data_IF_261311316014
#
_entry.id   IF_261311316014
#
_cell.length_a   1.000
_cell.length_b   1.000
_cell.length_c   1.000
_cell.angle_alpha   90.00
_cell.angle_beta   90.00
_cell.angle_gamma   90.00
#
_symmetry.space_group_name_H-M   'P 1'
#
loop_
_entity.id
_entity.type
_entity.pdbx_description
1 polymer ?
#
# COMPACT_ATOMS: atom_id res chain seq x y z
N UNK A 1 37.33 -19.08 -2.51
CA UNK A 1 35.63 -19.22 -2.08
C UNK A 1 35.24 -18.61 -2.90
N UNK A 2 33.92 -19.26 -2.50
CA UNK A 2 32.23 -18.42 -3.72
C UNK A 2 31.32 -18.68 -2.53
N UNK A 3 30.76 -17.26 -2.65
CA UNK A 3 30.15 -16.90 -1.71
C UNK A 3 28.76 -16.27 -2.62
N UNK A 4 27.42 -16.56 -2.29
CA UNK A 4 26.50 -15.59 -3.34
C UNK A 4 25.27 -16.26 -2.13
N UNK A 5 24.03 -14.85 -2.04
CA UNK A 5 23.33 -14.85 -1.89
C UNK A 5 22.10 -15.75 -3.11
N UNK A 6 21.57 -16.32 -2.16
CA UNK A 6 20.08 -16.82 -3.66
C UNK A 6 18.70 -16.64 -3.23
N UNK A 7 18.36 -16.38 -2.18
CA UNK A 7 17.00 -16.07 -1.86
C UNK A 7 16.56 -15.64 -0.48
N UNK A 8 15.86 -14.95 -0.02
CA UNK A 8 15.39 -14.63 0.57
C UNK A 8 14.13 -15.40 1.70
N UNK A 9 14.64 -15.72 2.89
CA UNK A 9 13.74 -16.73 3.66
C UNK A 9 12.16 -16.34 3.90
N UNK A 10 11.67 -15.49 3.20
CA UNK A 10 10.06 -14.41 3.29
C UNK A 10 9.56 -15.94 2.23
N UNK A 11 8.75 -15.86 2.65
CA UNK A 11 7.47 -16.36 1.85
C UNK A 11 5.98 -15.58 1.62
N UNK A 12 6.13 -14.95 0.71
CA UNK A 12 5.49 -14.19 0.21
C UNK A 12 4.36 -14.08 0.00
N UNK A 13 3.93 -15.22 -0.74
CA UNK A 13 2.23 -15.98 -0.78
C UNK A 13 1.59 -15.25 -2.22
N UNK A 14 2.49 -14.42 -2.91
CA UNK A 14 2.31 -14.37 -4.38
C UNK A 14 3.25 -14.28 -5.19
N UNK A 15 3.12 -14.54 -6.55
CA UNK A 15 4.43 -14.62 -7.30
C UNK A 15 4.65 -13.20 -7.71
N UNK A 16 6.28 -12.69 -7.85
CA UNK A 16 6.75 -11.45 -8.23
C UNK A 16 6.80 -11.55 -9.85
N UNK A 17 6.13 -11.28 -10.22
CA UNK A 17 5.98 -10.83 -11.77
C UNK A 17 6.72 -10.48 -12.50
N UNK A 18 6.92 -8.89 -12.09
CA UNK A 18 7.48 -7.88 -12.58
C UNK A 18 9.15 -8.33 -12.14
N UNK A 19 9.76 -9.34 -11.34
CA UNK A 19 11.22 -9.55 -11.28
C UNK A 19 10.97 -10.84 -12.36
N UNK A 20 10.21 -11.60 -12.50
CA UNK A 20 10.40 -12.71 -13.12
C UNK A 20 10.28 -12.01 -15.07
N UNK A 21 9.32 -11.20 -15.16
CA UNK A 21 9.71 -10.05 -16.78
C UNK A 21 10.92 -9.65 -16.62
N UNK A 22 11.79 -8.93 -15.71
CA UNK A 22 13.34 -8.64 -15.59
C UNK A 22 13.84 -9.52 -16.29
N UNK A 23 13.68 -10.67 -15.09
CA UNK A 23 14.91 -11.74 -15.29
C UNK A 23 14.59 -12.27 -17.04
N UNK A 24 13.56 -12.39 -17.54
CA UNK A 24 13.45 -12.86 -18.97
C UNK A 24 13.40 -11.75 -19.67
N UNK A 25 13.59 -10.48 -19.83
CA UNK A 25 13.74 -9.54 -20.67
C UNK A 25 15.53 -9.48 -21.03
N UNK A 26 16.15 -9.57 -19.81
CA UNK A 26 17.64 -9.85 -19.43
C UNK A 26 17.82 -11.25 -20.44
N UNK A 27 17.31 -12.04 -20.59
CA UNK A 27 17.76 -13.53 -21.15
C UNK A 27 17.71 -12.96 -22.83
N UNK A 28 16.17 -12.59 -22.98
CA UNK A 28 16.16 -12.68 -24.47
C UNK A 28 16.89 -11.56 -25.05
N UNK A 29 17.13 -10.46 -24.16
CA UNK A 29 18.18 -9.22 -25.01
C UNK A 29 19.16 -9.83 -25.02
N UNK A 30 19.97 -10.78 -24.04
CA UNK A 30 21.51 -11.52 -23.74
C UNK A 30 21.30 -12.53 -24.95
N UNK A 31 20.17 -13.31 -25.46
CA UNK A 31 20.14 -14.06 -26.62
C UNK A 31 20.43 -13.31 -28.09
N UNK A 32 19.59 -12.16 -27.96
CA UNK A 32 19.90 -11.46 -28.73
C UNK A 32 21.29 -10.66 -29.36
N UNK A 33 22.01 -10.76 -28.22
CA UNK A 33 23.17 -9.88 -28.49
C UNK A 33 24.45 -11.32 -28.69
N UNK A 34 24.11 -12.65 -28.59
CA UNK A 34 24.87 -13.76 -29.14
C UNK A 34 25.00 -13.80 -30.24
N UNK A 35 23.79 -12.90 -31.47
CA UNK A 35 23.33 -13.54 -32.81
C UNK A 35 24.03 -12.16 -33.34
N UNK A 36 24.00 -10.99 -32.90
CA UNK A 36 23.87 -9.87 -33.55
C UNK A 36 24.99 -8.38 -32.69
N UNK A 37 25.09 -7.72 -33.66
CA UNK A 37 26.40 -6.68 -32.48
C UNK A 37 25.09 -5.79 -32.34
N UNK A 38 23.82 -6.26 -31.50
CA UNK A 38 23.06 -5.08 -30.51
C UNK A 38 23.43 -4.51 -30.18
N UNK A 39 24.72 -5.12 -28.68
CA UNK A 39 25.67 -4.69 -27.93
C UNK A 39 26.07 -3.61 -27.74
N UNK A 40 26.80 -3.34 -28.96
CA UNK A 40 27.20 -1.64 -29.30
C UNK A 40 25.94 -0.53 -29.04
N UNK A 41 25.05 -0.79 -29.51
CA UNK A 41 23.64 0.19 -29.63
C UNK A 41 22.88 0.08 -27.71
N UNK A 42 23.45 -0.79 -27.28
CA UNK A 42 22.34 -1.05 -25.83
C UNK A 42 23.82 -0.28 -24.51
N UNK A 43 25.01 -0.04 -24.70
CA UNK A 43 26.28 0.10 -24.00
C UNK A 43 25.57 1.65 -24.04
N UNK A 44 26.43 1.98 -22.26
CA UNK A 44 26.07 3.34 -22.10
C UNK A 44 27.74 3.84 -21.73
N UNK A 45 28.09 4.93 -22.28
CA UNK A 45 29.04 6.02 -22.53
C UNK A 45 28.91 6.68 -21.60
N UNK A 46 29.95 7.15 -20.23
CA UNK A 46 29.05 8.11 -19.49
C UNK A 46 29.52 10.06 -19.89
N UNK A 47 29.99 10.13 -20.89
CA UNK A 47 30.14 11.15 -21.47
C UNK A 47 28.92 11.44 -23.02
N UNK A 48 28.70 10.80 -22.96
CA UNK A 48 26.87 10.98 -23.87
C UNK A 48 25.87 11.08 -22.94
N UNK A 49 25.57 11.25 -21.77
CA UNK A 49 24.87 11.77 -20.63
C UNK A 49 23.16 11.26 -21.62
N UNK A 50 23.38 10.32 -22.29
CA UNK A 50 21.92 9.86 -22.87
C UNK A 50 20.91 8.87 -22.36
N UNK A 51 19.76 9.65 -21.55
CA UNK A 51 18.87 8.92 -20.35
C UNK A 51 18.60 7.40 -20.89
N UNK A 52 18.12 7.26 -22.00
CA UNK A 52 18.09 6.03 -22.76
C UNK A 52 18.69 5.03 -22.79
N UNK A 53 19.77 5.60 -23.17
CA UNK A 53 21.00 4.48 -22.78
C UNK A 53 21.19 4.11 -21.53
N UNK A 54 21.03 5.10 -20.15
CA UNK A 54 21.38 4.86 -19.13
C UNK A 54 20.59 3.57 -18.75
N UNK A 55 19.32 3.35 -19.28
CA UNK A 55 18.60 1.99 -19.04
C UNK A 55 18.61 1.17 -20.08
N UNK A 56 19.04 1.19 -21.10
CA UNK A 56 18.94 -0.25 -22.17
C UNK A 56 20.12 -0.89 -21.80
N UNK A 57 21.85 -0.14 -21.39
CA UNK A 57 22.61 -0.75 -20.55
C UNK A 57 22.47 -1.51 -19.73
N UNK A 58 21.43 -1.43 -18.91
CA UNK A 58 21.37 -2.40 -17.52
C UNK A 58 20.72 -3.72 -18.15
N UNK A 59 20.44 -3.70 -19.50
CA UNK A 59 19.83 -4.66 -19.49
C UNK A 59 20.84 -5.60 -20.68
N UNK A 60 21.93 -5.23 -21.14
CA UNK A 60 23.02 -5.75 -21.86
C UNK A 60 23.98 -6.11 -20.92
N UNK A 61 24.82 -7.32 -21.39
CA UNK A 61 25.52 -7.90 -20.28
C UNK A 61 26.97 -8.41 -21.40
N UNK A 62 28.09 -8.52 -20.89
CA UNK A 62 29.31 -9.02 -21.51
C UNK A 62 29.39 -10.59 -21.56
N UNK A 63 28.77 -11.32 -21.16
CA UNK A 63 28.90 -12.60 -20.99
C UNK A 63 28.09 -13.48 -19.97
N UNK A 64 27.96 -14.96 -20.37
CA UNK A 64 27.15 -15.42 -19.89
C UNK A 64 27.10 -15.54 -18.37
N UNK A 65 28.30 -15.52 -17.71
CA UNK A 65 28.48 -15.68 -15.96
C UNK A 65 28.36 -14.08 -15.49
N UNK A 66 28.50 -13.30 -16.17
CA UNK A 66 27.60 -11.87 -16.12
C UNK A 66 26.56 -11.65 -15.79
N UNK A 67 26.01 -12.34 -17.04
CA UNK A 67 24.49 -12.39 -16.58
C UNK A 67 23.95 -13.16 -15.47
N UNK A 68 24.46 -14.35 -15.61
CA UNK A 68 24.34 -15.51 -14.53
C UNK A 68 24.32 -14.64 -13.04
N UNK A 69 25.34 -13.78 -12.85
CA UNK A 69 25.55 -13.40 -11.38
C UNK A 69 25.02 -11.96 -11.15
N UNK A 70 24.54 -11.97 -12.05
CA UNK A 70 23.34 -10.36 -12.23
C UNK A 70 21.82 -11.11 -11.53
N UNK A 71 21.43 -12.25 -12.32
CA UNK A 71 20.37 -12.93 -12.46
C UNK A 71 19.96 -13.46 -10.98
N UNK A 72 21.08 -13.84 -10.43
CA UNK A 72 21.15 -14.81 -9.01
C UNK A 72 21.04 -14.02 -7.93
N UNK A 73 22.04 -12.97 -8.25
CA UNK A 73 21.83 -11.78 -7.04
C UNK A 73 20.55 -11.16 -6.87
N UNK A 74 20.16 -10.71 -8.25
CA UNK A 74 18.58 -10.08 -8.60
C UNK A 74 17.71 -10.90 -7.73
N UNK A 75 17.30 -11.86 -7.93
CA UNK A 75 16.41 -13.01 -7.85
C UNK A 75 16.73 -13.40 -6.00
N UNK A 76 17.44 -13.00 -5.22
CA UNK A 76 17.87 -13.15 -3.77
C UNK A 76 17.30 -12.06 -3.34
N UNK A 77 17.01 -11.00 -3.85
CA UNK A 77 16.82 -9.51 -3.17
C UNK A 77 15.01 -9.24 -3.74
N UNK A 78 15.41 -9.45 -5.15
CA UNK A 78 13.98 -8.25 -5.66
C UNK A 78 12.73 -9.23 -5.55
N UNK A 79 12.48 -9.85 -5.48
CA UNK A 79 11.01 -10.45 -5.26
C UNK A 79 10.52 -10.32 -3.97
N UNK A 80 11.23 -10.36 -3.17
CA UNK A 80 11.05 -9.73 -2.02
C UNK A 80 10.50 -8.42 -1.87
N UNK A 81 11.55 -7.22 -2.49
CA UNK A 81 11.10 -5.85 -2.39
C UNK A 81 9.26 -5.50 -3.06
N UNK A 82 9.50 -6.64 -4.74
CA UNK A 82 8.66 -6.44 -5.12
C UNK A 82 7.36 -6.94 -4.41
N UNK A 83 7.06 -7.52 -3.66
CA UNK A 83 5.99 -7.99 -2.91
C UNK A 83 5.75 -6.97 -2.08
N UNK A 84 6.38 -6.75 -0.68
CA UNK A 84 6.45 -5.73 0.27
C UNK A 84 6.27 -4.41 -0.33
N UNK A 85 6.96 -3.56 -1.49
CA UNK A 85 6.18 -2.26 -1.87
C UNK A 85 5.09 -2.65 -2.10
N UNK A 86 4.55 -3.67 -3.18
CA UNK A 86 3.49 -3.89 -3.27
C UNK A 86 1.94 -3.47 -4.34
N UNK A 87 3.24 -2.32 -5.22
CA UNK A 87 2.45 -1.88 -6.39
C UNK A 87 3.61 -2.15 -7.66
N UNK A 88 2.96 -2.98 -8.56
CA UNK A 88 3.88 -3.13 -9.67
C UNK A 88 4.63 -2.15 -10.42
N UNK A 89 3.82 -1.20 -10.83
CA UNK A 89 4.28 0.49 -11.10
C UNK A 89 5.19 1.28 -10.30
N UNK A 90 5.19 0.79 -9.33
CA UNK A 90 6.25 1.58 -8.11
C UNK A 90 7.37 0.77 -7.88
N UNK A 91 7.34 -0.21 -8.07
CA UNK A 91 8.22 -1.51 -8.40
C UNK A 91 9.78 -0.82 -9.80
N UNK A 92 8.51 -1.12 -10.61
CA UNK A 92 9.13 -0.78 -12.66
C UNK A 92 10.27 0.57 -11.96
N UNK A 93 8.98 1.84 -11.44
CA UNK A 93 9.91 2.82 -11.40
C UNK A 93 11.11 2.91 -10.35
N UNK A 94 11.31 2.29 -9.29
CA UNK A 94 11.92 2.01 -8.09
C UNK A 94 13.09 1.34 -9.06
N UNK A 95 13.08 0.41 -9.52
CA UNK A 95 14.42 -0.25 -10.94
C UNK A 95 14.76 0.69 -11.56
N UNK A 96 13.79 1.59 -12.96
CA UNK A 96 14.09 2.61 -13.86
C UNK A 96 14.93 4.38 -13.05
N UNK A 97 14.40 4.73 -11.73
CA UNK A 97 15.32 5.48 -10.80
C UNK A 97 16.46 5.02 -10.40
N UNK A 98 16.84 3.47 -9.85
CA UNK A 98 18.03 3.11 -9.39
C UNK A 98 18.56 2.93 -10.58
N UNK A 99 18.64 2.23 -11.79
CA UNK A 99 19.22 2.04 -13.07
C UNK A 99 19.68 3.64 -13.82
N UNK A 100 19.08 4.76 -13.97
CA UNK A 100 19.40 5.68 -14.17
C UNK A 100 20.61 6.39 -13.18
N UNK A 101 20.11 6.83 -12.09
CA UNK A 101 21.13 7.23 -10.78
C UNK A 101 22.37 6.48 -10.57
N UNK A 102 22.44 5.32 -10.63
CA UNK A 102 23.79 4.26 -11.39
C UNK A 102 24.14 4.95 -12.07
N UNK A 103 23.81 4.75 -13.28
CA UNK A 103 24.50 5.63 -14.50
C UNK A 103 24.87 7.41 -14.40
N UNK A 104 23.94 7.84 -13.93
CA UNK A 104 24.64 9.42 -13.41
C UNK A 104 25.78 9.60 -12.49
N UNK A 105 25.55 8.76 -11.71
CA UNK A 105 26.66 8.65 -10.28
C UNK A 105 28.14 8.47 -11.22
N UNK A 106 28.16 7.32 -12.22
CA UNK A 106 29.52 7.13 -13.15
C UNK A 106 29.60 8.49 -14.00
N UNK A 107 28.81 8.88 -14.33
CA UNK A 107 28.91 9.69 -15.53
C UNK A 107 29.76 10.96 -14.65
N UNK A 108 29.18 11.14 -13.53
CA UNK A 108 29.79 12.54 -12.52
C UNK A 108 30.67 12.06 -11.54
N UNK A 109 31.23 10.74 -11.74
CA UNK A 109 32.47 10.62 -11.80
C UNK A 109 33.55 10.55 -12.44
N UNK A 110 33.10 10.14 -13.76
CA UNK A 110 34.32 10.76 -14.85
C UNK A 110 34.21 11.86 -15.18
N UNK A 111 33.52 12.75 -14.92
CA UNK A 111 33.70 14.54 -15.28
C UNK A 111 34.53 14.74 -13.84
N UNK A 112 34.29 14.53 -13.05
CA UNK A 112 35.20 15.10 -11.20
C UNK A 112 36.47 14.66 -11.40
N UNK A 113 36.70 13.26 -11.67
CA UNK A 113 38.12 13.02 -11.12
C UNK A 113 38.96 12.82 -13.00
N UNK A 114 38.25 12.75 -13.86
CA UNK A 114 38.83 12.81 -15.31
C UNK A 114 39.43 11.57 -15.42
N UNK A 115 38.71 10.67 -14.97
CA UNK A 115 39.11 9.44 -15.50
C UNK A 115 38.41 8.56 -16.77
N UNK A 116 39.34 7.20 -17.46
CA UNK A 116 39.15 7.40 -18.47
C UNK A 116 37.58 6.63 -18.95
N UNK A 117 37.05 7.33 -20.01
CA UNK A 117 35.33 6.52 -20.22
C UNK A 117 35.44 5.20 -21.06
N UNK A 118 34.96 4.50 -19.99
CA UNK A 118 34.84 3.09 -20.18
C UNK A 118 33.30 2.97 -20.47
N UNK A 119 33.13 2.31 -21.62
CA UNK A 119 31.37 1.91 -21.62
C UNK A 119 31.21 0.61 -20.81
N UNK A 120 29.79 1.25 -20.58
CA UNK A 120 29.39 0.51 -19.18
C UNK A 120 27.95 -0.62 -19.79
N UNK A 121 27.59 -1.46 -19.42
CA UNK A 121 27.06 -2.22 -19.72
C UNK A 121 26.80 -3.55 -18.02
N UNK A 122 25.21 -3.92 -17.78
CA UNK A 122 24.71 -4.70 -17.18
C UNK A 122 23.85 -4.79 -15.95
N UNK A 123 23.33 -5.56 -15.15
CA UNK A 123 22.01 -5.11 -14.42
C UNK A 123 22.75 -4.64 -13.26
N UNK A 124 23.79 -4.85 -12.21
CA UNK A 124 24.16 -4.75 -11.43
C UNK A 124 24.15 -3.65 -10.89
N UNK A 125 24.21 -2.31 -11.21
CA UNK A 125 23.48 -1.15 -10.53
C UNK A 125 22.21 -1.50 -10.28
N UNK A 126 21.23 -1.80 -11.10
CA UNK A 126 19.96 -2.35 -10.48
C UNK A 126 20.13 -2.85 -9.23
N UNK A 127 20.82 -4.34 -9.16
CA UNK A 127 21.30 -5.27 -8.40
C UNK A 127 21.48 -4.83 -7.15
N UNK A 128 22.95 -3.90 -7.04
CA UNK A 128 23.15 -2.90 -6.24
C UNK A 128 22.04 -2.14 -5.27
N UNK A 129 21.32 -1.89 -5.98
CA UNK A 129 20.23 -0.70 -5.62
C UNK A 129 18.65 -1.63 -5.02
N UNK A 130 18.40 -2.97 -5.52
CA UNK A 130 17.93 -3.72 -4.66
C UNK A 130 18.44 -3.84 -3.50
N UNK A 131 19.45 -4.03 -3.35
CA UNK A 131 20.87 -4.67 -2.19
C UNK A 131 20.34 -3.72 -1.04
N UNK A 132 20.59 -2.32 -1.55
CA UNK A 132 20.45 -1.15 -0.74
C UNK A 132 18.81 -0.85 -0.13
N UNK A 133 17.95 -0.94 -1.18
CA UNK A 133 16.74 -0.97 -0.68
C UNK A 133 16.66 -1.81 0.50
N UNK A 134 16.65 -3.16 0.53
CA UNK A 134 16.60 -4.37 1.43
C UNK A 134 17.07 -3.99 2.58
N UNK A 135 18.19 -3.36 2.62
CA UNK A 135 18.76 -2.56 3.50
C UNK A 135 18.09 -2.00 4.86
N UNK A 136 17.40 -1.09 3.92
CA UNK A 136 16.29 -0.19 4.44
C UNK A 136 15.17 -1.00 5.05
N UNK A 137 14.48 -1.15 3.85
CA UNK A 137 12.42 -1.76 3.95
C UNK A 137 12.67 -3.25 4.70
N UNK A 138 13.82 -3.87 5.04
CA UNK A 138 13.65 -5.24 5.25
C UNK A 138 15.07 -5.85 5.74
N UNK A 139 16.13 -4.89 6.91
CA UNK A 139 17.35 -4.84 7.45
C UNK A 139 17.75 -6.16 7.73
N UNK A 140 16.62 -6.77 8.75
CA UNK A 140 16.59 -8.14 9.64
C UNK A 140 16.00 -9.39 8.62
N UNK A 141 15.88 -9.38 7.24
CA UNK A 141 15.15 -10.53 6.83
C UNK A 141 16.70 -11.30 6.75
N UNK A 142 16.23 -12.39 6.79
CA UNK A 142 17.46 -13.59 6.50
C UNK A 142 17.29 -14.21 5.40
N UNK A 143 18.86 -13.71 5.00
CA UNK A 143 19.32 -14.13 3.30
C UNK A 143 20.22 -15.32 2.91
N UNK A 144 19.08 -16.25 2.33
CA UNK A 144 20.04 -17.62 2.68
C UNK A 144 21.49 -17.01 1.19
N UNK A 145 22.55 -17.57 1.83
CA UNK A 145 23.76 -17.40 1.48
C UNK A 145 24.44 -18.77 1.21
N UNK A 146 24.81 -19.07 -0.14
CA UNK A 146 25.71 -20.22 0.02
C UNK A 146 26.89 -20.09 -0.02
N UNK A 147 27.62 -20.80 0.73
CA UNK A 147 29.30 -20.56 0.75
C UNK A 147 29.92 -21.78 0.24
N UNK A 148 30.85 -21.52 -0.68
CA UNK A 148 31.88 -22.95 -1.39
C UNK A 148 32.65 -23.21 -1.11
N UNK A 149 33.05 -23.74 0.09
CA UNK A 149 34.79 -23.91 0.25
C UNK A 149 35.11 -25.30 0.17
N UNK A 150 35.25 -26.26 1.04
CA UNK A 150 35.77 -27.62 0.90
C UNK A 150 34.37 -28.30 1.18
N UNK A 151 33.77 -27.35 1.92
CA UNK A 151 32.31 -28.16 2.38
C UNK A 151 30.76 -27.17 1.98
N UNK A 152 30.27 -27.72 1.19
CA UNK A 152 28.90 -26.86 1.15
C UNK A 152 28.08 -26.68 1.90
N UNK A 153 28.12 -25.53 2.59
CA UNK A 153 27.76 -24.85 3.89
C UNK A 153 26.57 -23.52 3.11
N UNK A 154 25.22 -23.47 3.77
CA UNK A 154 24.19 -22.52 3.91
C UNK A 154 24.07 -21.78 4.88
N UNK A 155 24.07 -20.34 5.37
CA UNK A 155 24.05 -20.00 6.73
C UNK A 155 23.04 -18.69 6.23
N UNK A 156 22.75 -18.11 7.32
CA UNK A 156 21.78 -17.07 6.64
C UNK A 156 22.61 -15.06 7.47
N UNK A 157 22.27 -14.56 6.17
CA UNK A 157 22.93 -13.41 6.61
C UNK A 157 21.68 -12.51 6.63
N UNK A 158 21.61 -11.39 8.04
CA UNK A 158 20.77 -10.39 7.81
C UNK A 158 20.87 -9.16 6.38
N UNK A 159 19.42 -9.10 5.78
CA UNK A 159 20.22 -7.85 4.56
C UNK A 159 21.46 -6.73 4.88
N UNK A 160 21.17 -6.22 5.92
CA UNK A 160 21.73 -4.90 6.25
C UNK A 160 23.11 -5.67 6.33
N UNK A 161 23.70 -6.63 6.48
CA UNK A 161 24.86 -6.53 6.68
C UNK A 161 25.30 -7.20 5.78
N UNK A 162 24.64 -7.93 4.34
CA UNK A 162 25.10 -7.79 2.42
C UNK A 162 25.21 -6.88 2.34
N UNK A 163 24.02 -6.16 2.33
CA UNK A 163 24.59 -4.42 2.12
C UNK A 163 25.92 -3.61 2.39
N UNK A 164 26.00 -3.21 3.35
CA UNK A 164 27.67 -3.20 4.17
C UNK A 164 28.53 -3.82 3.32
N UNK A 165 27.86 -5.46 3.25
CA UNK A 165 29.86 -6.40 2.69
C UNK A 165 29.70 -5.76 1.45
N UNK A 166 28.83 -5.98 0.69
CA UNK A 166 28.86 -5.98 -0.51
C UNK A 166 29.12 -4.26 -1.10
N UNK A 167 28.21 -3.20 -0.76
CA UNK A 167 28.43 -1.57 -1.10
C UNK A 167 29.76 -1.05 -0.45
N UNK A 168 30.20 -1.66 0.79
CA UNK A 168 30.99 -1.05 1.37
C UNK A 168 32.68 -2.23 0.81
N UNK A 169 32.61 -3.36 -0.05
CA UNK A 169 33.87 -3.62 -0.80
C UNK A 169 33.57 -3.29 -2.00
N UNK A 170 32.96 -2.69 -2.22
CA UNK A 170 33.01 -2.06 -3.85
C UNK A 170 33.54 -0.45 -3.79
N UNK A 171 32.72 0.51 -2.45
CA UNK A 171 33.48 1.62 -2.36
C UNK A 171 35.12 1.35 -1.91
N UNK A 172 35.13 0.52 -1.02
CA UNK A 172 36.66 0.43 -0.49
C UNK A 172 37.97 -0.09 -2.27
N UNK A 173 36.94 -0.45 -2.67
CA UNK A 173 37.76 -1.11 -4.06
C UNK A 173 37.77 0.30 -5.09
N UNK A 174 36.92 0.92 -5.27
CA UNK A 174 37.06 2.14 -5.74
C UNK A 174 37.68 3.03 -5.33
N UNK A 175 37.83 3.51 -4.33
CA UNK A 175 38.79 4.24 -3.25
C UNK A 175 40.17 3.72 -3.79
N UNK A 176 40.49 2.77 -3.63
CA UNK A 176 42.20 2.35 -3.35
C UNK A 176 42.45 1.40 -4.84
N UNK A 177 42.00 1.04 -5.91
CA UNK A 177 42.19 -0.16 -6.96
C UNK A 177 42.35 1.14 -8.01
N UNK A 178 43.19 1.44 -8.76
CA UNK A 178 43.69 1.84 -9.90
C UNK A 178 43.04 1.15 -11.05
N UNK A 179 42.38 -0.05 -10.90
CA UNK A 179 41.79 -0.83 -12.23
C UNK A 179 40.64 -1.59 -11.40
N UNK A 180 40.01 -1.65 -12.05
CA UNK A 180 38.35 -2.35 -11.42
C UNK A 180 38.15 -3.91 -11.94
N UNK A 181 39.07 -4.29 -13.18
CA UNK A 181 38.97 -5.68 -13.70
C UNK A 181 37.71 -5.91 -14.51
N UNK A 182 37.40 -4.35 -14.81
CA UNK A 182 35.86 -4.31 -15.92
C UNK A 182 34.94 -4.09 -15.38
N UNK A 183 34.77 -3.89 -13.82
CA UNK A 183 33.67 -3.73 -13.42
C UNK A 183 33.70 -2.14 -12.69
N UNK A 184 32.27 -1.83 -13.15
CA UNK A 184 32.13 -1.01 -13.05
C UNK A 184 31.94 -0.32 -11.13
N UNK A 185 32.55 -0.28 -10.67
CA UNK A 185 32.16 -0.10 -8.99
C UNK A 185 31.39 1.26 -8.55
N UNK A 186 32.15 2.07 -9.22
CA UNK A 186 31.35 3.61 -9.20
C UNK A 186 29.74 3.62 -9.56
N UNK A 187 29.19 2.82 -10.31
CA UNK A 187 28.07 2.50 -10.76
C UNK A 187 27.28 1.30 -9.69
N UNK A 188 28.14 0.43 -9.29
CA UNK A 188 27.48 -0.11 -8.18
C UNK A 188 27.21 0.74 -6.86
N UNK A 189 28.22 1.55 -6.17
CA UNK A 189 27.74 2.03 -5.21
C UNK A 189 26.58 2.98 -5.49
N UNK A 190 27.18 3.68 -6.83
CA UNK A 190 25.84 4.95 -6.86
C UNK A 190 24.60 4.14 -6.91
N UNK A 191 24.19 3.17 -6.94
CA UNK A 191 23.14 2.32 -7.56
C UNK A 191 22.47 1.54 -6.18
N UNK A 192 23.72 1.46 -5.06
CA UNK A 192 23.32 0.50 -3.97
C UNK A 192 22.75 1.72 -2.71
N UNK A 193 23.58 2.75 -3.00
CA UNK A 193 23.41 4.32 -2.19
C UNK A 193 21.38 4.46 -2.90
N UNK A 194 21.74 5.10 -4.07
CA UNK A 194 20.13 5.53 -4.30
C UNK A 194 18.87 4.33 -4.69
N UNK A 195 19.48 3.03 -4.04
CA UNK A 195 18.24 2.07 -3.80
C UNK A 195 17.69 2.53 -2.21
N UNK A 196 19.03 2.74 -1.33
CA UNK A 196 18.34 3.21 0.01
C UNK A 196 17.81 4.07 0.61
N UNK A 197 18.72 5.42 -0.43
CA UNK A 197 17.93 6.63 -0.27
C UNK A 197 16.36 6.91 -0.86
N UNK A 198 15.92 5.48 -2.41
CA UNK A 198 14.40 6.15 -2.55
C UNK A 198 14.06 5.55 -0.97
N UNK A 199 14.24 4.17 -0.26
CA UNK A 199 13.71 3.76 0.62
C UNK A 199 13.45 4.53 1.67
N UNK A 200 14.51 5.36 1.95
CA UNK A 200 14.47 6.58 3.34
C UNK A 200 13.18 7.30 2.35
N UNK A 201 13.66 8.32 1.35
CA UNK A 201 12.82 9.16 0.78
C UNK A 201 11.13 9.06 0.52
N UNK A 202 10.96 7.83 0.21
CA UNK A 202 9.81 7.50 -0.43
C UNK A 202 9.05 6.38 -0.29
N UNK A 203 9.25 5.24 0.65
CA UNK A 203 8.65 4.28 1.03
C UNK A 203 9.14 4.10 2.78
N UNK A 204 9.22 5.29 3.80
CA UNK A 204 9.65 5.06 4.80
C UNK A 204 8.32 5.07 5.56
N UNK A 205 7.19 5.28 5.63
CA UNK A 205 5.81 4.76 5.94
C UNK A 205 5.63 3.44 5.56
N UNK A 206 5.75 2.53 4.85
CA UNK A 206 5.85 1.17 4.39
C UNK A 206 6.99 0.95 5.61
N UNK A 207 7.93 0.95 6.08
CA UNK A 207 8.59 -0.02 6.62
C UNK A 207 8.42 -0.31 7.97
N UNK A 208 7.66 0.53 8.70
CA UNK A 208 6.97 -0.21 9.57
C UNK A 208 6.22 -1.45 9.51
N UNK A 209 5.02 -1.50 8.59
CA UNK A 209 4.44 -2.50 8.38
C UNK A 209 5.17 -3.48 7.75
N UNK A 210 6.08 -3.13 6.72
CA UNK A 210 7.17 -4.49 6.65
C UNK A 210 7.59 -5.08 8.09
N UNK A 211 8.23 -3.96 8.73
CA UNK A 211 9.04 -4.93 9.83
C UNK A 211 8.01 -5.53 10.67
N UNK A 212 6.67 -5.13 10.83
CA UNK A 212 5.77 -6.02 11.93
C UNK A 212 5.13 -7.29 11.00
N UNK A 213 5.02 -7.06 9.69
CA UNK A 213 4.89 -8.40 9.10
C UNK A 213 6.17 -9.42 9.10
N UNK A 214 7.14 -8.93 9.22
CA UNK A 214 8.49 -9.45 9.05
C UNK A 214 8.75 -10.01 10.14
N UNK A 215 8.64 -9.58 11.43
CA UNK A 215 8.09 -9.96 12.83
C UNK A 215 7.62 -11.24 13.03
N UNK A 216 6.72 -11.22 12.67
CA UNK A 216 5.61 -12.17 12.80
C UNK A 216 6.23 -13.77 11.93
N UNK A 217 6.48 -13.46 10.60
CA UNK A 217 6.82 -14.47 9.81
C UNK A 217 8.41 -14.97 10.81
N UNK A 218 8.70 -14.56 11.30
CA UNK A 218 10.15 -14.69 12.07
C UNK A 218 9.84 -15.49 13.30
N UNK A 219 8.85 -15.46 13.99
CA UNK A 219 8.39 -15.60 15.16
C UNK A 219 7.95 -16.56 14.81
N UNK A 220 6.75 -17.01 13.87
CA UNK A 220 6.52 -18.23 13.12
C UNK A 220 7.15 -19.37 12.73
N UNK A 221 8.37 -19.04 12.04
CA UNK A 221 9.68 -20.22 11.88
C UNK A 221 10.58 -20.35 13.23
N UNK A 222 10.30 -19.68 14.19
CA UNK A 222 10.70 -19.63 15.70
C UNK A 222 9.98 -20.93 15.91
N UNK A 223 8.66 -20.88 16.06
CA UNK A 223 7.82 -21.95 16.96
C UNK A 223 7.64 -22.93 15.92
N UNK A 224 7.90 -22.84 14.33
CA UNK A 224 8.39 -24.32 14.17
C UNK A 224 9.06 -25.09 14.14
N UNK A 225 10.77 -24.22 14.45
CA UNK A 225 11.80 -24.60 14.66
C UNK A 225 11.70 -25.78 15.89
N UNK A 226 11.18 -24.90 16.95
CA UNK A 226 11.19 -25.03 17.90
C UNK A 226 10.08 -26.57 18.46
N UNK A 227 8.85 -26.70 18.03
CA UNK A 227 7.59 -27.32 18.40
C UNK A 227 7.74 -28.41 17.23
N UNK A 228 8.67 -28.32 16.30
CA UNK A 228 8.19 -29.22 15.07
C UNK A 228 7.02 -29.16 14.69
N UNK A 229 6.18 -27.93 14.57
CA UNK A 229 4.45 -27.77 14.09
C UNK A 229 5.02 -27.35 12.60
N UNK A 230 4.05 -27.31 11.79
CA UNK A 230 4.21 -26.96 10.44
C UNK A 230 3.62 -25.22 10.26
N UNK A 231 4.03 -24.86 9.62
CA UNK A 231 4.05 -23.20 9.65
C UNK A 231 2.55 -22.83 10.00
N UNK A 232 1.65 -23.54 9.07
CA UNK A 232 0.26 -23.43 9.30
C UNK A 232 -0.59 -23.59 10.62
N UNK A 233 0.24 -24.49 11.47
CA UNK A 233 -0.03 -25.00 12.91
C UNK A 233 0.65 -24.10 13.92
N UNK A 234 1.97 -23.78 13.34
CA UNK A 234 2.41 -22.39 14.41
C UNK A 234 2.21 -21.36 14.33
N UNK A 235 1.39 -20.52 13.57
CA UNK A 235 0.47 -19.58 13.02
C UNK A 235 -0.58 -19.74 13.67
N UNK A 236 -1.48 -20.70 13.51
CA UNK A 236 -2.49 -21.23 14.49
C UNK A 236 -2.49 -21.03 16.02
N UNK A 237 -1.44 -21.82 16.57
CA UNK A 237 -1.12 -21.55 17.67
C UNK A 237 -0.92 -20.35 18.32
N UNK A 238 -0.09 -19.62 17.53
CA UNK A 238 0.26 -17.92 17.78
C UNK A 238 -0.83 -17.09 18.28
N UNK A 239 -1.80 -17.42 16.92
CA UNK A 239 -2.85 -16.83 16.82
C UNK A 239 -3.72 -17.17 17.64
N UNK A 240 -4.24 -18.50 18.30
CA UNK A 240 -4.94 -18.77 19.52
C UNK A 240 -4.17 -18.42 20.94
N UNK A 241 -3.27 -18.01 20.81
CA UNK A 241 -2.16 -17.73 22.15
C UNK A 241 -1.79 -15.95 22.27
N UNK A 242 -2.03 -15.29 21.53
CA UNK A 242 -1.73 -13.82 21.67
C UNK A 242 -2.36 -12.65 20.77
N UNK A 243 -3.57 -12.59 22.09
CA UNK A 243 -3.84 -11.38 22.31
C UNK A 243 -4.41 -10.59 21.07
N UNK A 244 -2.79 -10.10 20.79
CA UNK A 244 -3.01 -8.60 20.01
C UNK A 244 -2.63 -8.83 18.63
N UNK A 245 -2.79 -10.18 18.07
CA UNK A 245 -2.66 -10.90 16.78
C UNK A 245 -3.97 -10.95 16.26
N UNK A 246 -5.26 -11.15 17.79
CA UNK A 246 -6.61 -11.00 16.97
C UNK A 246 -6.75 -10.29 16.89
N UNK A 247 -6.89 -9.34 17.66
CA UNK A 247 -6.77 -7.62 18.00
C UNK A 247 -6.80 -7.04 16.25
N UNK A 248 -5.21 -7.38 15.71
CA UNK A 248 -4.99 -7.14 14.35
C UNK A 248 -5.35 -7.05 13.57
N UNK A 249 -6.17 -8.58 13.45
CA UNK A 249 -6.76 -9.37 12.45
C UNK A 249 -8.28 -8.94 12.27
N UNK A 250 -8.65 -8.30 13.76
CA UNK A 250 -9.82 -7.78 13.90
C UNK A 250 -10.32 -6.63 12.78
N UNK A 251 -8.84 -5.56 13.12
CA UNK A 251 -8.82 -4.21 12.90
C UNK A 251 -8.54 -4.21 11.19
N UNK A 252 -7.50 -4.95 10.70
CA UNK A 252 -7.45 -5.61 9.65
C UNK A 252 -8.68 -6.12 8.35
N UNK A 253 -9.22 -6.81 9.19
CA UNK A 253 -10.91 -7.29 8.67
C UNK A 253 -11.94 -5.98 8.57
N UNK A 254 -12.14 -5.45 9.45
CA UNK A 254 -12.86 -4.26 9.60
C UNK A 254 -12.25 -3.24 8.22
N UNK A 255 -11.36 -2.96 8.32
CA UNK A 255 -10.57 -2.05 7.27
C UNK A 255 -11.23 -2.66 6.18
N UNK A 256 -10.75 -3.95 5.82
CA UNK A 256 -10.95 -4.76 4.67
C UNK A 256 -12.86 -4.16 4.26
N UNK A 257 -13.51 -4.48 4.87
CA UNK A 257 -15.04 -4.65 4.61
C UNK A 257 -15.45 -3.50 4.97
N UNK A 258 -14.98 -2.34 5.41
CA UNK A 258 -15.20 -0.83 5.50
C UNK A 258 -14.88 -0.18 3.64
N UNK A 259 -13.35 -0.77 3.46
CA UNK A 259 -13.31 -0.35 2.23
C UNK A 259 -13.88 -0.85 0.40
N UNK A 260 -14.44 -2.31 1.49
CA UNK A 260 -15.49 -2.65 0.35
C UNK A 260 -16.46 -2.06 0.16
N UNK A 261 -17.46 -1.77 1.64
CA UNK A 261 -18.30 -0.69 1.61
C UNK A 261 -18.10 0.79 0.79
N UNK A 262 -17.55 1.39 1.19
CA UNK A 262 -16.84 2.45 0.08
C UNK A 262 -16.97 2.15 -1.34
N UNK A 263 -16.53 1.39 -1.78
CA UNK A 263 -16.48 0.88 -2.88
C UNK A 263 -17.84 0.51 -3.59
N UNK A 264 -18.52 0.11 -3.02
CA UNK A 264 -19.70 -0.27 -3.60
C UNK A 264 -20.52 1.22 -3.47
N UNK A 265 -20.62 1.87 -2.39
CA UNK A 265 -21.30 3.51 -2.79
C UNK A 265 -20.95 4.18 -3.50
N UNK A 266 -19.28 4.52 -3.72
CA UNK A 266 -18.81 4.57 -5.23
C UNK A 266 -19.30 4.30 -6.71
N UNK A 267 -19.39 3.33 -6.51
CA UNK A 267 -20.08 2.28 -7.96
C UNK A 267 -21.52 2.49 -7.51
N UNK A 268 -22.49 3.42 -7.06
CA UNK A 268 -23.71 3.39 -6.95
C UNK A 268 -24.70 2.24 -6.66
N UNK A 269 -23.65 1.50 -6.05
CA UNK A 269 -24.67 0.10 -5.04
C UNK A 269 -25.06 0.16 -3.67
N UNK A 270 -25.99 1.56 -3.49
CA UNK A 270 -25.83 1.82 -2.00
C UNK A 270 -26.93 1.23 -1.26
N UNK A 271 -27.67 0.12 -1.68
CA UNK A 271 -28.54 -0.55 -1.09
C UNK A 271 -27.74 -1.62 -0.71
N UNK A 272 -27.02 -2.23 -1.62
CA UNK A 272 -26.19 -3.70 -1.36
C UNK A 272 -25.29 -3.39 -0.11
N UNK A 273 -24.46 -1.87 -0.30
CA UNK A 273 -23.66 -1.36 0.99
C UNK A 273 -24.07 -1.59 2.37
N UNK A 274 -25.45 -0.68 2.43
CA UNK A 274 -26.23 -1.24 3.38
C UNK A 274 -26.76 -2.26 3.99
N UNK A 275 -26.88 -3.15 3.04
CA UNK A 275 -27.37 -4.29 3.81
C UNK A 275 -26.28 -5.28 3.71
N UNK A 276 -24.89 -5.13 3.44
CA UNK A 276 -23.46 -5.96 3.59
C UNK A 276 -23.23 -4.77 5.36
N UNK A 277 -23.64 -3.94 5.67
CA UNK A 277 -23.15 -3.00 6.46
C UNK A 277 -24.13 -3.55 7.84
N UNK A 278 -25.20 -3.56 7.85
CA UNK A 278 -26.14 -4.70 8.15
C UNK A 278 -26.67 -5.66 8.68
N UNK A 279 -26.07 -6.30 7.79
CA UNK A 279 -25.18 -8.31 8.34
C UNK A 279 -24.41 -7.98 8.92
N UNK A 280 -23.48 -7.90 9.26
CA UNK A 280 -22.22 -7.50 9.67
C UNK A 280 -22.11 -6.74 11.25
N UNK A 281 -22.96 -5.56 11.38
CA UNK A 281 -23.08 -4.99 12.85
C UNK A 281 -24.10 -5.21 12.95
N UNK A 282 -24.28 -5.31 14.48
CA UNK A 282 -25.31 -5.20 14.95
C UNK A 282 -25.75 -3.83 15.28
N UNK A 283 -27.40 -3.13 15.53
CA UNK A 283 -27.64 -1.91 15.79
C UNK A 283 -27.01 -1.41 16.94
N UNK A 284 -27.21 -1.83 17.68
CA UNK A 284 -26.07 -1.25 19.12
C UNK A 284 -24.92 -1.04 19.50
N UNK A 285 -24.20 -2.63 18.86
CA UNK A 285 -22.02 -2.67 18.65
C UNK A 285 -21.89 -1.88 17.55
N UNK A 286 -22.55 -1.62 16.85
CA UNK A 286 -22.40 -1.23 15.04
C UNK A 286 -22.63 0.51 15.17
N UNK A 287 -23.19 0.96 16.51
CA UNK A 287 -23.21 2.32 15.96
C UNK A 287 -22.23 2.88 15.34
N UNK A 288 -20.88 3.30 15.84
CA UNK A 288 -19.35 3.44 14.95
C UNK A 288 -19.68 3.46 13.85
N UNK A 289 -19.49 2.37 13.35
CA UNK A 289 -19.29 1.81 11.54
C UNK A 289 -20.52 2.57 10.77
N UNK A 290 -21.54 2.12 11.88
CA UNK A 290 -23.29 3.07 10.81
C UNK A 290 -23.22 4.55 10.69
N UNK A 291 -22.73 5.42 11.63
CA UNK A 291 -22.35 6.49 11.70
C UNK A 291 -21.04 6.89 10.69
N UNK A 292 -20.20 6.21 11.23
CA UNK A 292 -19.10 6.72 9.67
C UNK A 292 -19.66 6.25 8.46
N UNK A 293 -19.96 5.86 7.99
CA UNK A 293 -20.58 5.61 6.47
C UNK A 293 -21.43 6.64 6.27
N UNK A 294 -22.51 6.89 7.40
CA UNK A 294 -23.67 8.02 7.27
C UNK A 294 -23.30 9.28 7.03
N UNK A 295 -22.24 9.63 7.64
CA UNK A 295 -21.43 10.70 7.94
C UNK A 295 -20.57 11.61 6.34
N UNK A 296 -20.26 10.48 5.60
CA UNK A 296 -19.24 10.10 4.46
C UNK A 296 -20.61 10.41 3.74
N UNK A 297 -21.11 9.70 3.73
CA UNK A 297 -22.89 9.86 2.99
C UNK A 297 -22.85 10.59 1.72
N UNK A 298 -22.53 12.14 2.63
CA UNK A 298 -22.85 13.48 1.92
C UNK A 298 -22.10 14.44 1.01
N UNK A 299 -20.59 13.54 1.20
CA UNK A 299 -19.87 13.76 0.05
C UNK A 299 -20.04 12.77 -1.39
N UNK A 300 -20.88 12.27 -1.45
CA UNK A 300 -20.81 10.87 -2.40
C UNK A 300 -22.50 11.42 -3.32
N UNK A 301 -23.10 12.37 -2.71
CA UNK A 301 -24.23 12.95 -3.38
C UNK A 301 -25.68 12.13 -2.98
N UNK A 302 -26.84 12.51 -3.47
CA UNK A 302 -28.44 11.93 -2.71
C UNK A 302 -28.31 9.96 -3.09
N UNK A 303 -29.00 9.96 -1.78
CA UNK A 303 -29.27 8.35 -1.55
C UNK A 303 -29.94 8.29 -0.87
N UNK A 304 -31.26 7.36 -1.22
CA UNK A 304 -32.66 6.96 -0.48
C UNK A 304 -31.63 5.52 0.79
N UNK A 305 -31.11 4.79 0.06
CA UNK A 305 -30.55 4.21 1.20
C UNK A 305 -29.53 4.64 2.09
N UNK A 306 -29.21 5.40 1.77
CA UNK A 306 -28.10 5.60 2.33
C UNK A 306 -28.81 6.77 3.89
N UNK A 307 -29.65 7.63 3.43
CA UNK A 307 -30.82 7.82 4.15
C UNK A 307 -31.06 7.24 5.09
N UNK A 308 -31.69 5.39 4.19
CA UNK A 308 -32.05 4.75 5.56
C UNK A 308 -31.35 4.36 6.90
N UNK A 309 -29.66 4.39 6.63
CA UNK A 309 -29.00 4.51 7.69
C UNK A 309 -29.06 5.87 8.77
N UNK A 310 -29.64 7.06 8.17
CA UNK A 310 -29.58 8.19 9.60
C UNK A 310 -31.00 7.65 10.29
N UNK A 311 -32.26 7.04 9.63
CA UNK A 311 -33.34 6.51 10.03
C UNK A 311 -32.74 5.56 11.20
N UNK A 312 -31.89 4.49 11.69
CA UNK A 312 -31.44 3.52 11.98
C UNK A 312 -30.97 4.19 13.70
N UNK A 313 -29.95 5.43 12.79
CA UNK A 313 -28.76 5.95 14.27
C UNK A 313 -30.14 7.35 14.88
N UNK A 314 -31.42 7.64 14.38
CA UNK A 314 -32.20 8.58 14.71
C UNK A 314 -33.03 7.65 16.07
N UNK A 315 -33.58 6.29 16.13
CA UNK A 315 -34.24 5.52 16.31
C UNK A 315 -33.46 5.10 17.71
N UNK A 316 -31.97 4.96 17.67
CA UNK A 316 -30.91 4.97 18.15
C UNK A 316 -30.44 5.96 19.49
N UNK A 317 -30.66 7.01 19.05
CA UNK A 317 -30.64 8.55 19.62
C UNK A 317 -31.30 8.85 20.39
N UNK A 318 -32.69 8.54 19.60
CA UNK A 318 -34.48 8.87 20.71
C UNK A 318 -34.13 8.02 21.56
N UNK A 319 -34.11 6.76 21.87
CA UNK A 319 -34.23 5.77 22.80
C UNK A 319 -33.15 6.06 23.82
N UNK A 320 -31.90 7.03 23.81
CA UNK A 320 -30.68 7.24 24.56
C UNK A 320 -31.30 8.72 24.93
N UNK A 321 -32.69 9.25 24.66
CA UNK A 321 -32.84 10.61 24.82
C UNK A 321 -32.17 11.87 24.80
N UNK A 322 -31.02 11.63 23.48
CA UNK A 322 -30.52 12.32 23.02
C UNK A 322 -30.51 13.57 21.48
N UNK A 323 -31.98 13.94 21.76
CA UNK A 323 -32.59 14.68 20.61
C UNK A 323 -32.18 15.69 19.58
N UNK A 324 -30.76 16.34 21.07
CA UNK A 324 -30.48 17.66 19.58
C UNK A 324 -29.53 16.86 18.48
N UNK A 325 -28.73 15.66 19.07
CA UNK A 325 -28.05 14.93 17.58
C UNK A 325 -28.87 14.27 17.09
N UNK A 326 -30.58 13.84 17.14
CA UNK A 326 -31.62 13.41 16.15
C UNK A 326 -31.58 14.68 15.41
N UNK A 327 -31.86 15.64 15.83
CA UNK A 327 -31.93 16.89 15.10
C UNK A 327 -31.00 17.45 13.57
N UNK A 328 -30.24 16.77 13.85
CA UNK A 328 -28.58 16.87 13.37
C UNK A 328 -28.52 15.74 12.63
N UNK A 329 -29.32 14.43 12.92
CA UNK A 329 -29.36 13.40 11.76
C UNK A 329 -30.44 13.69 10.64
N UNK A 330 -31.49 14.22 11.35
CA UNK A 330 -32.85 14.46 10.34
C UNK A 330 -32.24 15.51 9.33
N UNK A 331 -31.47 16.54 9.57
CA UNK A 331 -31.37 17.17 8.52
C UNK A 331 -30.02 17.13 7.42
N UNK A 332 -29.41 15.74 8.31
CA UNK A 332 -28.75 15.28 7.37
C UNK A 332 -29.63 14.22 6.04
N UNK A 333 -30.28 13.54 7.00
CA UNK A 333 -31.08 12.78 5.66
C UNK A 333 -32.14 13.80 5.04
N UNK A 334 -32.22 14.69 4.79
CA UNK A 334 -32.90 15.37 4.03
C UNK A 334 -31.99 16.23 3.04
N UNK A 335 -30.94 16.24 3.36
CA UNK A 335 -29.83 16.32 2.53
C UNK A 335 -29.41 15.23 0.85
N UNK A 336 -29.65 14.24 2.20
CA UNK A 336 -29.48 12.37 0.81
C UNK A 336 -31.01 12.57 0.59
N UNK A 337 -31.89 12.62 1.09
CA UNK A 337 -33.38 12.58 0.11
C UNK A 337 -34.29 13.92 0.48
N UNK A 338 -34.27 14.55 -0.07
CA UNK A 338 -35.35 15.40 -0.06
C UNK A 338 -37.07 15.21 0.35
N UNK A 339 -37.15 13.99 0.20
CA UNK A 339 -38.66 13.64 0.67
C UNK A 339 -38.34 12.75 1.90
N UNK A 340 -37.13 12.65 2.68
CA UNK A 340 -37.20 12.39 3.73
C UNK A 340 -38.03 12.57 5.01
N UNK A 341 -38.64 11.63 5.50
CA UNK A 341 -40.10 11.79 6.77
C UNK A 341 -39.24 10.56 7.93
N UNK A 342 -40.02 10.78 9.18
CA UNK A 342 -39.79 9.93 10.32
C UNK A 342 -40.93 9.16 10.18
N UNK A 343 -40.92 8.00 10.42
CA UNK A 343 -41.80 7.04 10.50
C UNK A 343 -43.65 7.30 11.24
N UNK A 344 -43.25 7.89 12.44
CA UNK A 344 -44.49 8.80 13.31
C UNK A 344 -44.64 10.42 12.58
N UNK A 345 -45.69 10.48 12.70
CA UNK A 345 -46.25 12.09 12.64
C UNK A 345 -46.39 12.72 14.10
N UNK A 346 -46.22 11.92 15.06
CA UNK A 346 -46.31 12.61 16.16
C UNK A 346 -44.93 13.34 16.72
N UNK A 347 -43.84 12.40 16.21
CA UNK A 347 -42.60 12.66 16.24
C UNK A 347 -42.14 13.72 15.05
N UNK A 348 -42.63 13.56 13.92
CA UNK A 348 -42.14 14.72 13.16
C UNK A 348 -42.61 16.01 13.59
N UNK A 349 -43.94 16.25 14.33
CA UNK A 349 -44.60 17.30 14.40
C UNK A 349 -43.52 18.06 15.85
N UNK A 350 -42.88 17.28 16.60
CA UNK A 350 -42.15 17.43 17.66
C UNK A 350 -40.71 17.88 17.18
N UNK A 351 -40.24 17.33 16.38
CA UNK A 351 -38.51 17.58 16.13
C UNK A 351 -38.99 18.88 14.75
N UNK A 352 -40.28 19.05 13.99
CA UNK A 352 -40.44 20.16 13.61
C UNK A 352 -40.64 21.61 13.89
N UNK A 353 -40.92 21.34 15.86
CA UNK A 353 -40.92 22.47 16.61
C UNK A 353 -39.19 22.58 16.78
N UNK A 354 -39.07 21.50 17.59
CA UNK A 354 -37.75 21.76 17.84
C UNK A 354 -36.60 22.28 16.74
N UNK A 355 -36.94 21.88 15.43
CA UNK A 355 -36.27 22.96 14.37
C UNK A 355 -36.28 24.27 14.58
N UNK A 356 -37.50 24.68 14.54
CA UNK A 356 -37.84 25.97 15.04
C UNK A 356 -37.08 26.67 16.21
N UNK A 357 -37.07 26.27 17.05
CA UNK A 357 -36.49 26.59 18.64
C UNK A 357 -35.45 26.44 17.92
N UNK A 358 -34.64 26.07 17.30
CA UNK A 358 -33.28 26.18 17.41
C UNK A 358 -32.57 26.23 16.01
N UNK A 359 -33.68 27.51 15.25
CA UNK A 359 -33.26 28.10 14.38
C UNK A 359 -33.10 27.95 12.64
N UNK A 360 -33.80 26.54 12.84
CA UNK A 360 -33.56 25.56 11.36
C UNK A 360 -34.57 25.65 11.00
N UNK A 361 -35.31 27.00 10.25
CA UNK A 361 -36.85 27.07 9.36
C UNK A 361 -36.73 26.00 8.67
N UNK A 362 -36.13 25.53 7.82
CA UNK A 362 -36.07 24.71 6.36
C UNK A 362 -36.06 23.63 6.60
N UNK A 363 -35.44 22.77 7.72
CA UNK A 363 -35.37 21.52 8.30
C UNK A 363 -36.96 21.10 8.43
N UNK A 364 -37.56 22.06 9.76
CA UNK A 364 -38.92 21.86 10.13
C UNK A 364 -39.59 22.20 8.83
N UNK A 365 -39.91 23.05 7.92
CA UNK A 365 -40.74 23.13 6.74
C UNK A 365 -40.85 21.47 6.11
N UNK A 366 -39.31 20.87 5.83
CA UNK A 366 -39.90 20.24 5.43
C UNK A 366 -39.63 18.74 5.58
N UNK A 367 -39.93 18.84 6.40
CA UNK A 367 -40.16 17.89 7.93
C UNK A 367 -42.21 17.92 7.74
N UNK A 368 -42.66 18.72 7.58
CA UNK A 368 -44.27 19.17 7.85
C UNK A 368 -44.49 18.72 6.50
N UNK A 369 -44.24 19.40 5.41
CA UNK A 369 -44.53 19.48 4.01
C UNK A 369 -44.85 17.76 3.41
N UNK A 370 -43.34 17.20 3.84
CA UNK A 370 -43.64 15.98 3.62
C UNK A 370 -44.03 14.67 4.36
N UNK A 371 -44.23 14.94 5.96
CA UNK A 371 -45.20 14.19 6.43
C UNK A 371 -46.89 14.53 5.80
N UNK A 372 -47.09 15.70 5.38
CA UNK A 372 -48.36 16.01 5.24
C UNK A 372 -48.68 15.40 3.83
N UNK A 373 -47.70 15.14 3.23
CA UNK A 373 -47.98 14.62 1.54
C UNK A 373 -48.06 12.83 1.55
N UNK A 374 -47.34 12.39 2.50
CA UNK A 374 -47.11 11.24 2.83
C UNK A 374 -48.41 10.38 3.35
N UNK A 375 -48.79 11.29 4.36
CA UNK A 375 -49.73 10.56 6.22
C UNK A 375 -51.19 11.53 5.64
N UNK A 376 -51.26 12.66 4.43
CA UNK A 376 -52.77 12.62 4.41
C UNK A 376 -52.98 13.45 5.35
N UNK A 377 -54.70 12.69 5.72
CA UNK A 377 -55.71 13.22 7.00
C UNK A 377 -54.76 12.82 8.45
N UNK A 378 -54.22 12.22 8.35
CA UNK A 378 -53.70 11.37 9.88
C UNK A 378 -52.74 12.66 10.35
N UNK A 379 -52.67 13.87 9.97
CA UNK A 379 -51.57 14.84 9.75
C UNK A 379 -52.68 15.84 10.49
N UNK A 380 -52.46 16.61 11.73
CA UNK A 380 -53.45 17.95 12.09
C UNK A 380 -53.06 19.20 11.45
N UNK A 381 -53.98 19.32 10.43
CA UNK A 381 -53.81 20.31 9.44
C UNK A 381 -53.32 22.01 10.35
N UNK A 382 -54.46 21.90 11.60
CA UNK A 382 -53.81 23.39 11.81
C UNK A 382 -53.03 23.26 12.96
N UNK A 383 -52.21 22.50 13.32
CA UNK A 383 -50.68 22.52 13.87
C UNK A 383 -49.83 22.30 12.98
N UNK A 384 -50.20 21.56 11.39
CA UNK A 384 -49.23 22.08 10.50
C UNK A 384 -48.57 22.96 9.72
N UNK A 385 -49.91 24.00 9.82
CA UNK A 385 -50.49 25.04 9.33
C UNK A 385 -49.67 26.16 10.23
N UNK A 386 -50.05 25.82 11.54
CA UNK A 386 -48.81 26.87 12.60
C UNK A 386 -47.52 26.85 12.35
N UNK A 387 -46.65 25.42 12.12
CA UNK A 387 -45.30 25.66 12.28
C UNK A 387 -44.83 25.98 10.78
N UNK A 388 -45.64 25.47 9.65
CA UNK A 388 -45.23 26.39 8.71
C UNK A 388 -45.36 27.56 8.20
N UNK A 389 -46.21 28.15 8.77
CA UNK A 389 -46.43 29.33 9.14
C UNK A 389 -45.13 30.56 10.08
N UNK A 390 -44.62 29.71 11.29
CA UNK A 390 -43.65 30.04 11.75
C UNK A 390 -42.51 29.56 11.29
N UNK A 391 -41.99 28.77 10.19
CA UNK A 391 -41.47 28.66 9.19
C UNK A 391 -40.57 29.46 8.45
N UNK A 392 -42.20 30.22 7.71
CA UNK A 392 -42.00 31.19 6.70
C UNK A 392 -41.71 32.66 7.51
N UNK A 393 -41.49 32.61 8.56
CA UNK A 393 -41.27 34.05 9.24
C UNK A 393 -40.06 34.06 9.64
N UNK A 394 -39.26 33.31 10.06
CA UNK A 394 -38.05 32.73 10.56
C UNK A 394 -36.79 32.34 8.99
N UNK A 395 -36.95 31.74 7.94
CA UNK A 395 -36.55 31.80 6.86
C UNK A 395 -36.43 33.09 6.19
#
# INVERSE_FOLDING_TARGET
>A
MLIFPYSTALNLGRPPYVSYAAVMLCLVIFSLQLGSPITQNLVYYPDSWNPLKMVTASLAHAGFWHLFGNLLFFMAFAPALEILIGSSLRYIGVMLFVALVSSIGYSLWTVITGAEVIPTLGFSGVVMGMIGLSAHLMPQARVRVFCWMIVFKTFFVPAWVLAAIYIGLDAWAMLTLNNFGGVNLVAHVAGGLAGYAYGVLWLDDRKQEISEELADEIEAMRIQQRHGKTRAEAYRYKKATDPLIAERERISDHDKFMRQVYQMVKTHRDSEAVMQLLTRYDLQSGFSEIEEVFERALEWGPSRSLACLGRLLIQILERENRHGRVLYYIERCQSLSPQFILPDVSRTLFYAQMALDTGKPLVARNLVVNSAQRYGGLVDSRQCNHLLQLAQKQA
#
